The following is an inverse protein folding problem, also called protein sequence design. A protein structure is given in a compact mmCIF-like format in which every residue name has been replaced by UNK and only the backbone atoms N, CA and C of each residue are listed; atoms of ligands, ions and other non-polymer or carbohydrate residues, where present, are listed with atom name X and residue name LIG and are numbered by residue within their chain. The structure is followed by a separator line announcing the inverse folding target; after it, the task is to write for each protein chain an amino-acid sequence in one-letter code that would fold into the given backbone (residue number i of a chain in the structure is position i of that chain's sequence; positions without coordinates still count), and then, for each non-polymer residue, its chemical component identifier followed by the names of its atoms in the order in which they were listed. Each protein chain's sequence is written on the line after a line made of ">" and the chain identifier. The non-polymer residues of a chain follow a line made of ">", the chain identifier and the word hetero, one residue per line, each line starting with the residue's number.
data_IF_806474810241
#
_entry.id   IF_806474810241
#
_cell.length_a   1.000
_cell.length_b   1.000
_cell.length_c   1.000
_cell.angle_alpha   90.00
_cell.angle_beta   90.00
_cell.angle_gamma   90.00
#
_symmetry.space_group_name_H-M   'P 1'
#
loop_
_entity.id
_entity.type
_entity.pdbx_description
1 polymer ?
#
# COMPACT_ATOMS: atom_id res chain seq x y z
N UNK A 1 -29.43 -21.59 -21.34
CA UNK A 1 -28.23 -21.26 -20.71
C UNK A 1 -27.89 -20.07 -20.32
N UNK A 2 -28.02 -20.10 -18.61
CA UNK A 2 -28.32 -18.51 -18.51
C UNK A 2 -26.32 -18.27 -18.41
N UNK A 3 -26.25 -17.53 -19.01
CA UNK A 3 -24.80 -16.95 -19.29
C UNK A 3 -24.58 -16.25 -17.86
N UNK A 4 -23.64 -16.86 -17.20
CA UNK A 4 -23.51 -16.23 -15.76
C UNK A 4 -22.49 -14.87 -16.26
N UNK A 5 -22.89 -13.77 -15.86
CA UNK A 5 -21.89 -12.95 -16.24
C UNK A 5 -21.21 -12.31 -15.38
N UNK A 6 -19.98 -12.43 -15.44
CA UNK A 6 -18.21 -12.26 -14.32
C UNK A 6 -17.94 -10.82 -14.50
N UNK A 7 -17.87 -10.30 -13.56
CA UNK A 7 -17.02 -8.83 -13.18
C UNK A 7 -15.87 -8.74 -12.65
N UNK A 8 -15.03 -7.97 -13.13
CA UNK A 8 -13.56 -8.32 -12.75
C UNK A 8 -13.38 -6.36 -12.32
N UNK A 9 -13.37 -6.16 -11.21
CA UNK A 9 -12.92 -4.73 -10.64
C UNK A 9 -11.40 -4.55 -10.08
N UNK A 10 -10.88 -3.72 -10.94
CA UNK A 10 -9.30 -3.74 -10.76
C UNK A 10 -8.81 -2.33 -10.62
N UNK A 11 -9.03 -1.53 -9.80
CA UNK A 11 -9.25 0.19 -9.48
C UNK A 11 -7.44 0.45 -8.81
N UNK A 12 -6.84 1.19 -9.01
CA UNK A 12 -6.19 2.11 -7.77
C UNK A 12 -6.68 2.80 -7.60
N UNK A 13 -6.04 4.06 -5.99
CA UNK A 13 -6.96 4.79 -5.14
C UNK A 13 -7.40 5.66 -5.73
N UNK A 14 -8.47 6.90 -5.63
CA UNK A 14 -8.57 8.04 -5.44
C UNK A 14 -8.09 8.69 -4.90
N UNK A 15 -7.37 9.94 -5.12
CA UNK A 15 -6.49 10.72 -4.59
C UNK A 15 -7.02 11.78 -3.27
N UNK A 16 -7.06 11.74 -2.16
CA UNK A 16 -7.78 12.51 -1.57
C UNK A 16 -9.45 12.21 -1.02
N UNK A 17 -9.77 11.11 -1.33
CA UNK A 17 -11.11 10.83 -1.47
C UNK A 17 -11.66 8.80 -0.96
N UNK A 18 -11.27 8.18 -2.10
CA UNK A 18 -11.10 6.84 -1.57
C UNK A 18 -10.17 5.48 -1.86
N UNK A 19 -9.95 4.71 -0.63
CA UNK A 19 -8.81 3.74 -1.43
C UNK A 19 -9.34 2.64 -2.47
N UNK A 20 -8.34 2.16 -3.13
CA UNK A 20 -9.12 1.15 -3.84
C UNK A 20 -9.48 0.23 -3.20
N UNK A 21 -9.33 -0.42 -2.10
CA UNK A 21 -10.48 -1.45 -1.44
C UNK A 21 -11.60 -0.57 -1.29
N UNK A 22 -11.69 0.37 -0.63
CA UNK A 22 -13.18 0.69 -0.51
C UNK A 22 -13.71 0.63 -1.46
N UNK A 23 -13.66 1.17 -3.07
CA UNK A 23 -13.99 1.56 -4.19
C UNK A 23 -14.55 0.08 -4.53
N UNK A 24 -13.79 -1.21 -4.15
CA UNK A 24 -13.87 -2.60 -4.75
C UNK A 24 -15.39 -3.04 -3.88
N UNK A 25 -15.19 -2.42 -2.66
CA UNK A 25 -16.10 -2.96 -1.41
C UNK A 25 -17.46 -2.76 -2.38
N UNK A 26 -17.20 -0.71 -2.45
CA UNK A 26 -18.62 -0.08 -3.27
C UNK A 26 -19.08 -0.79 -4.15
N UNK A 27 -18.44 -0.42 -5.46
CA UNK A 27 -18.85 -1.21 -6.56
C UNK A 27 -19.18 -2.45 -6.66
N UNK A 28 -18.64 -3.76 -5.77
CA UNK A 28 -19.67 -4.96 -5.68
C UNK A 28 -20.59 -5.07 -5.00
N UNK A 29 -20.85 -3.89 -4.06
CA UNK A 29 -22.24 -4.42 -3.33
C UNK A 29 -23.17 -3.42 -4.47
N UNK A 30 -22.64 -2.42 -5.34
CA UNK A 30 -23.84 -2.03 -6.03
C UNK A 30 -23.86 -2.58 -7.01
N UNK A 31 -22.91 -3.49 -7.98
CA UNK A 31 -23.32 -4.47 -9.29
C UNK A 31 -23.93 -5.87 -8.30
N UNK A 32 -24.10 -6.12 -7.36
CA UNK A 32 -24.59 -7.32 -6.73
C UNK A 32 -26.01 -6.56 -6.40
N UNK A 33 -26.45 -5.18 -6.21
CA UNK A 33 -27.90 -5.19 -5.97
C UNK A 33 -28.47 -4.92 -7.06
N UNK A 34 -27.96 -4.70 -7.77
CA UNK A 34 -28.18 -4.87 -9.76
C UNK A 34 -29.30 -6.18 -9.96
N UNK A 35 -28.16 -7.37 -9.92
CA UNK A 35 -28.11 -8.26 -9.96
C UNK A 35 -27.74 -9.18 -9.35
N UNK A 36 -28.22 -10.36 -8.41
CA UNK A 36 -27.23 -10.90 -7.42
C UNK A 36 -26.60 -11.92 -8.12
N UNK A 37 -26.87 -12.49 -9.15
CA UNK A 37 -26.03 -13.78 -9.91
C UNK A 37 -24.70 -13.45 -11.00
N UNK A 38 -24.68 -12.31 -10.84
CA UNK A 38 -23.74 -11.61 -11.34
C UNK A 38 -22.22 -11.70 -10.27
N UNK A 39 -21.23 -12.66 -10.94
CA UNK A 39 -20.02 -12.81 -10.43
C UNK A 39 -19.15 -11.31 -10.05
N UNK A 40 -18.89 -11.63 -9.13
CA UNK A 40 -17.97 -10.17 -8.84
C UNK A 40 -16.62 -10.40 -8.31
N UNK A 41 -15.77 -10.01 -8.85
CA UNK A 41 -14.33 -10.39 -8.43
C UNK A 41 -13.51 -9.10 -8.38
N UNK A 42 -13.07 -8.89 -7.40
CA UNK A 42 -11.79 -7.67 -7.18
C UNK A 42 -10.98 -7.80 -7.03
N UNK A 43 -9.57 -7.24 -6.95
CA UNK A 43 -8.28 -6.56 -6.75
C UNK A 43 -7.75 -5.17 -7.03
N UNK A 44 -7.65 -4.75 -5.72
CA UNK A 44 -7.12 -3.72 -5.26
C UNK A 44 -6.08 -3.68 -5.69
N UNK A 45 -5.31 -2.47 -6.53
CA UNK A 45 -4.10 -2.36 -7.14
C UNK A 45 -3.39 -0.47 -6.52
N UNK A 46 -2.58 -0.77 -6.35
CA UNK A 46 -1.15 0.94 -6.34
C UNK A 46 -0.46 0.56 -8.05
N UNK A 47 -0.02 1.77 -7.64
CA UNK A 47 0.86 2.77 -9.06
C UNK A 47 1.87 2.56 -8.43
N UNK A 48 2.36 2.00 -7.32
CA UNK A 48 3.87 2.34 -6.38
C UNK A 48 3.44 3.37 -5.44
N UNK A 49 2.84 4.05 -5.29
CA UNK A 49 2.54 5.04 -4.24
C UNK A 49 1.83 5.15 -3.05
N UNK A 50 1.52 5.65 -2.50
CA UNK A 50 0.37 5.81 -1.00
C UNK A 50 -0.48 4.40 -1.41
N UNK A 51 -0.88 3.64 -0.74
CA UNK A 51 -1.74 1.82 -0.88
C UNK A 51 -1.81 0.90 -1.34
N UNK A 52 -0.23 1.32 -2.28
CA UNK A 52 0.66 -0.24 -2.75
C UNK A 52 0.34 -1.01 -1.88
N UNK A 53 0.99 -1.13 -0.39
CA UNK A 53 0.59 -2.09 0.70
C UNK A 53 -0.86 -2.82 0.56
N UNK A 54 -1.98 -2.32 0.68
CA UNK A 54 -3.02 -2.80 0.82
C UNK A 54 -3.53 -4.16 0.28
N UNK A 55 -2.99 -4.25 -1.11
CA UNK A 55 -2.74 -5.54 -1.43
C UNK A 55 -2.59 -7.06 -1.22
N UNK A 56 -1.78 -6.55 -0.33
CA UNK A 56 -0.56 -7.68 0.09
C UNK A 56 -1.15 -8.12 1.16
N UNK A 57 -2.27 -7.32 1.79
CA UNK A 57 -3.16 -7.70 3.22
C UNK A 57 -4.09 -9.07 3.07
N UNK A 58 -4.24 -8.79 1.50
CA UNK A 58 -5.25 -10.27 0.95
C UNK A 58 -4.61 -11.28 0.79
N UNK A 59 -2.79 -11.45 1.21
CA UNK A 59 -2.19 -12.57 0.34
C UNK A 59 -1.89 -13.24 2.37
N UNK A 60 -2.23 -14.34 2.36
CA UNK A 60 -1.95 -14.90 3.49
C UNK A 60 -0.59 -15.45 3.69
N UNK A 61 -0.06 -15.31 2.85
CA UNK A 61 1.52 -15.39 3.11
C UNK A 61 2.53 -14.43 3.70
N UNK A 62 1.82 -12.86 3.46
CA UNK A 62 2.42 -11.78 3.75
C UNK A 62 2.17 -11.20 5.87
N UNK A 63 2.90 -10.59 5.93
CA UNK A 63 2.62 -10.70 7.46
C UNK A 63 3.32 -8.92 7.60
N UNK A 64 1.93 -8.28 8.17
CA UNK A 64 2.45 -6.94 8.16
C UNK A 64 3.08 -6.68 9.73
N UNK A 65 3.93 -5.78 9.53
CA UNK A 65 4.87 -5.41 10.38
C UNK A 65 4.42 -4.08 10.67
N UNK A 66 4.60 -3.26 12.00
CA UNK A 66 4.68 -1.94 12.19
C UNK A 66 6.50 -1.92 12.87
N UNK A 67 6.67 -0.09 12.61
CA UNK A 67 7.40 0.65 12.72
C UNK A 67 7.66 1.93 13.27
N UNK A 68 8.14 2.56 14.35
CA UNK A 68 8.09 4.08 14.14
C UNK A 68 9.59 4.39 13.80
N UNK A 69 9.65 4.67 12.47
CA UNK A 69 10.40 5.54 11.60
C UNK A 69 10.25 7.22 11.87
N UNK A 70 11.36 7.67 11.66
CA UNK A 70 11.64 9.14 11.55
C UNK A 70 10.75 9.54 9.74
N UNK A 71 9.78 10.87 9.93
CA UNK A 71 9.10 11.26 8.96
C UNK A 71 10.22 11.99 8.39
N UNK A 72 10.13 13.15 6.88
CA UNK A 72 11.23 13.71 6.03
C UNK A 72 11.46 15.30 7.17
N UNK A 73 10.74 15.11 7.99
CA UNK A 73 11.01 16.66 8.85
C UNK A 73 11.70 16.19 9.94
N UNK A 74 12.13 14.68 10.16
CA UNK A 74 12.64 14.51 11.37
C UNK A 74 11.60 13.76 12.51
N UNK A 75 9.98 14.12 12.72
CA UNK A 75 9.28 13.44 13.68
C UNK A 75 9.20 12.67 13.44
N UNK A 76 8.29 11.78 14.24
CA UNK A 76 8.21 10.34 14.18
C UNK A 76 6.69 9.99 13.36
N UNK A 77 6.80 8.97 12.97
CA UNK A 77 6.18 8.44 12.00
C UNK A 77 5.45 6.86 12.46
N UNK A 78 4.36 6.27 12.53
CA UNK A 78 4.19 5.04 12.05
C UNK A 78 3.88 4.40 10.97
N UNK A 79 4.85 3.64 10.08
CA UNK A 79 5.29 2.77 9.27
C UNK A 79 4.73 1.17 9.15
N UNK A 80 4.43 0.74 8.09
CA UNK A 80 3.91 -0.39 7.60
C UNK A 80 4.55 -0.99 7.04
N UNK A 81 5.25 -2.29 7.02
CA UNK A 81 5.79 -3.14 5.72
C UNK A 81 5.12 -4.04 5.93
N UNK A 82 5.35 -5.28 4.42
CA UNK A 82 5.25 -6.83 4.67
C UNK A 82 6.10 -7.42 4.36
N UNK A 83 6.33 -8.92 5.33
CA UNK A 83 7.48 -9.63 5.25
C UNK A 83 6.37 -11.06 4.58
N UNK A 84 6.76 -11.54 3.91
CA UNK A 84 6.64 -13.20 3.42
C UNK A 84 8.19 -14.05 3.94
N UNK A 85 8.30 -14.75 5.39
CA UNK A 85 8.94 -15.13 5.79
C UNK A 85 9.30 -16.66 5.27
N UNK A 86 8.73 -17.32 4.27
CA UNK A 86 8.91 -18.55 3.41
C UNK A 86 10.03 -17.80 2.26
N UNK A 87 9.05 -16.95 1.72
CA UNK A 87 10.56 -16.14 0.46
C UNK A 87 11.45 -15.25 0.89
N UNK A 88 11.88 -14.52 2.23
CA UNK A 88 12.33 -13.80 2.68
C UNK A 88 12.31 -12.90 1.76
N UNK A 89 10.94 -12.42 1.30
CA UNK A 89 10.72 -10.99 0.47
C UNK A 89 9.88 -10.26 1.45
N UNK A 90 10.55 -8.65 1.50
CA UNK A 90 10.04 -7.48 2.23
C UNK A 90 9.28 -6.95 1.12
N UNK A 91 8.36 -5.93 0.99
CA UNK A 91 7.45 -5.34 0.75
C UNK A 91 7.46 -3.67 1.40
N UNK A 92 8.18 -3.19 1.36
CA UNK A 92 8.15 -1.34 1.59
C UNK A 92 7.60 -0.76 0.83
N UNK A 93 6.55 0.27 0.88
CA UNK A 93 5.75 1.60 0.67
C UNK A 93 6.79 3.13 0.99
N UNK A 94 7.55 3.37 0.76
CA UNK A 94 8.29 4.77 0.57
C UNK A 94 7.07 5.96 0.79
N UNK A 95 6.22 5.77 0.56
CA UNK A 95 5.29 6.62 0.91
C UNK A 95 4.87 7.03 2.59
N UNK A 96 4.78 6.09 2.86
CA UNK A 96 4.24 5.49 4.61
C UNK A 96 5.43 6.14 5.28
N UNK A 97 6.59 6.17 5.07
CA UNK A 97 7.79 7.06 5.94
C UNK A 97 8.71 8.29 5.22
N UNK A 98 8.43 8.21 4.16
CA UNK A 98 9.05 9.60 3.90
C UNK A 98 8.09 9.95 2.61
N UNK A 99 6.98 10.24 2.35
CA UNK A 99 5.67 10.31 1.11
C UNK A 99 5.61 12.05 1.96
N UNK A 100 5.24 12.53 0.79
CA UNK A 100 4.99 13.94 0.28
C UNK A 100 3.87 14.92 1.11
N UNK A 101 3.07 13.61 1.15
CA UNK A 101 1.72 13.81 2.38
C UNK A 101 2.38 14.27 3.53
N UNK A 102 3.60 13.88 4.13
CA UNK A 102 4.35 13.64 5.30
C UNK A 102 4.59 14.90 5.92
N UNK A 103 4.61 16.21 4.83
CA UNK A 103 5.09 16.96 4.81
C UNK A 103 4.33 18.09 4.08
N UNK A 104 3.97 19.23 5.20
CA UNK A 104 2.90 20.33 5.35
C UNK A 104 3.40 21.20 3.52
N UNK A 105 2.86 21.72 3.00
CA UNK A 105 2.76 22.10 1.70
C UNK A 105 4.01 23.71 2.09
N UNK A 106 3.46 24.15 2.87
CA UNK A 106 4.65 25.43 3.46
C UNK A 106 6.25 25.13 3.51
N UNK A 107 6.33 24.18 3.89
CA UNK A 107 7.56 23.00 4.11
C UNK A 107 8.65 22.04 3.53
N UNK A 108 7.36 22.02 2.09
CA UNK A 108 8.09 21.10 1.16
C UNK A 108 9.17 21.90 0.43
N UNK A 109 10.48 21.42 1.11
CA UNK A 109 11.89 21.31 0.59
C UNK A 109 12.64 20.42 0.69
N UNK A 110 13.26 20.13 -0.65
CA UNK A 110 14.28 18.93 -0.62
C UNK A 110 15.47 18.75 -0.49
N UNK A 111 15.76 20.49 0.38
CA UNK A 111 17.25 20.37 0.96
C UNK A 111 17.48 19.97 1.88
N UNK A 112 15.94 20.47 3.17
CA UNK A 112 15.91 20.06 4.40
C UNK A 112 14.74 18.74 4.59
N UNK A 113 14.37 17.98 3.95
CA UNK A 113 13.66 16.81 3.75
C UNK A 113 14.22 15.93 3.62
N UNK A 114 14.10 14.53 3.98
CA UNK A 114 14.79 13.05 3.74
C UNK A 114 14.28 12.09 4.05
N UNK A 115 14.61 11.18 3.23
CA UNK A 115 14.24 9.62 3.27
C UNK A 115 14.71 8.69 4.29
N UNK A 116 15.20 9.02 5.29
CA UNK A 116 15.56 8.56 6.59
C UNK A 116 14.79 6.98 6.99
N UNK A 117 13.88 8.22 7.19
CA UNK A 117 12.47 6.86 7.27
C UNK A 117 12.48 5.19 6.57
N UNK A 118 12.34 5.55 5.52
CA UNK A 118 12.42 4.48 4.72
C UNK A 118 13.66 3.53 4.52
N UNK A 119 14.92 3.84 5.07
CA UNK A 119 16.36 3.88 5.17
C UNK A 119 16.04 2.68 6.35
N UNK A 120 15.51 3.45 7.65
CA UNK A 120 14.98 2.54 8.70
C UNK A 120 14.36 1.51 8.41
N UNK A 121 13.63 1.34 7.54
CA UNK A 121 12.27 0.19 7.04
C UNK A 121 13.77 -0.82 6.56
N UNK A 122 13.97 -0.49 5.63
CA UNK A 122 15.24 -1.43 4.96
C UNK A 122 16.21 -1.96 5.69
N UNK A 123 16.44 -1.17 6.54
CA UNK A 123 17.62 -1.76 7.57
C UNK A 123 17.01 -2.70 8.53
N UNK A 124 15.80 -2.36 9.07
CA UNK A 124 15.27 -3.19 9.96
C UNK A 124 14.71 -4.76 9.03
N UNK A 125 14.46 -4.74 8.05
CA UNK A 125 14.06 -5.60 7.18
C UNK A 125 15.56 -6.58 6.94
N UNK A 126 16.27 -5.99 6.74
CA UNK A 126 17.88 -7.20 6.67
C UNK A 126 17.72 -7.50 8.28
N UNK A 127 17.92 -6.94 8.84
CA UNK A 127 18.54 -7.33 9.98
C UNK A 127 17.40 -8.58 10.56
N UNK A 128 15.98 -8.85 9.67
CA UNK A 128 15.71 -9.60 10.03
C UNK A 128 15.58 -10.89 9.30
N UNK A 129 16.63 -10.85 8.17
CA UNK A 129 17.39 -11.99 7.33
C UNK A 129 16.40 -11.57 5.84
N UNK A 130 15.64 -10.87 5.73
CA UNK A 130 15.41 -10.55 4.51
C UNK A 130 16.59 -10.94 3.01
N UNK A 131 15.94 -11.29 2.09
CA UNK A 131 16.94 -11.67 0.98
C UNK A 131 16.42 -10.95 0.00
N UNK A 132 15.19 -10.44 -0.40
CA UNK A 132 14.42 -9.67 -1.15
C UNK A 132 13.89 -8.60 -0.83
N UNK A 133 14.11 -7.52 -1.40
CA UNK A 133 13.16 -5.85 -0.78
C UNK A 133 12.51 -5.93 -2.53
N UNK A 134 10.88 -5.51 -2.17
CA UNK A 134 10.01 -4.81 -3.11
C UNK A 134 10.21 -3.46 -2.56
N UNK A 135 10.56 -2.29 -3.18
CA UNK A 135 10.01 -0.91 -2.52
C UNK A 135 9.04 -0.04 -3.60
N UNK A 136 8.29 0.51 -3.24
CA UNK A 136 7.34 1.18 -3.91
C UNK A 136 7.69 2.87 -3.77
N UNK A 137 8.33 3.58 -4.56
CA UNK A 137 8.89 4.90 -4.84
C UNK A 137 7.68 5.79 -4.79
N UNK A 138 6.70 5.53 -5.37
CA UNK A 138 5.40 6.35 -5.89
C UNK A 138 5.33 7.49 -4.45
N UNK A 139 4.73 8.34 -4.64
CA UNK A 139 4.47 9.32 -3.50
C UNK A 139 5.43 10.24 -2.81
N UNK A 140 6.50 10.44 -3.80
CA UNK A 140 7.82 10.92 -2.89
C UNK A 140 7.55 12.52 -3.56
#
# INVERSE_FOLDING_TARGET
>A
MAINKKVLIIPDSFKDSISSKEFCDIAKKAIKKINSNIIVDSIPIGDGGEGSLEPFKLMDNFQFKKMTVKRPLNKKVQSSYCINEMTKTCVIELAQASGIQLVPESLRNPMITTTYGTEQLIKNAINKGVKKIILFIGGS
#
